data_IF_217219359394
#
_entry.id   IF_217219359394
#
_cell.length_a   1.000
_cell.length_b   1.000
_cell.length_c   1.000
_cell.angle_alpha   90.00
_cell.angle_beta   90.00
_cell.angle_gamma   90.00
#
_symmetry.space_group_name_H-M   'P 1'
#
loop_
_entity.id
_entity.type
_entity.pdbx_description
1 polymer ?
#
# COMPACT_ATOMS: atom_id res chain seq x y z
N UNK A 1 -31.95 -6.92 9.82
CA UNK A 1 -30.87 -6.01 9.52
C UNK A 1 -30.89 -5.56 8.40
N UNK A 2 -30.70 -4.04 8.18
CA UNK A 2 -30.14 -3.74 6.61
C UNK A 2 -29.17 -3.90 6.10
N UNK A 3 -29.20 -4.86 4.85
CA UNK A 3 -27.73 -5.28 3.71
C UNK A 3 -26.67 -3.96 4.04
N UNK A 4 -25.88 -3.92 4.48
CA UNK A 4 -24.96 -2.21 3.74
C UNK A 4 -24.44 -2.77 2.43
N UNK A 5 -24.77 -1.80 1.48
CA UNK A 5 -24.32 -1.80 0.11
C UNK A 5 -23.33 -1.09 -0.10
N UNK A 6 -22.17 -1.52 -0.59
CA UNK A 6 -20.99 -0.95 -1.17
C UNK A 6 -20.69 -0.49 -2.71
N UNK A 7 -20.21 0.65 -3.19
CA UNK A 7 -20.19 0.50 -4.88
C UNK A 7 -19.29 0.27 -4.84
N UNK A 8 -18.36 -0.12 -4.02
CA UNK A 8 -16.94 -1.03 -4.71
C UNK A 8 -16.59 -1.80 -3.26
N UNK A 9 -15.91 -3.10 -3.62
CA UNK A 9 -15.74 -4.10 -3.00
C UNK A 9 -13.85 -4.57 -3.55
N UNK A 10 -12.58 -4.00 -2.54
CA UNK A 10 -11.32 -4.62 -2.61
C UNK A 10 -11.79 -5.81 -1.84
N UNK A 11 -10.78 -7.23 -2.45
CA UNK A 11 -10.32 -8.20 -2.07
C UNK A 11 -9.17 -8.49 -2.01
N UNK A 12 -8.51 -8.71 -0.54
CA UNK A 12 -7.46 -8.16 -0.32
C UNK A 12 -6.52 -7.14 0.33
N UNK A 13 -6.74 -6.78 1.81
CA UNK A 13 -6.12 -6.02 2.23
C UNK A 13 -4.50 -5.64 2.32
N UNK A 14 -3.61 -5.67 0.59
CA UNK A 14 -2.72 -5.94 0.27
C UNK A 14 -2.02 -4.71 -0.10
N UNK A 15 -0.70 -4.03 -0.44
CA UNK A 15 -0.30 -2.81 -0.60
C UNK A 15 -1.07 -2.46 -1.84
N UNK A 16 -1.62 -3.11 -2.70
CA UNK A 16 -2.65 -1.97 -3.65
C UNK A 16 -3.73 -1.69 -3.17
N UNK A 17 -4.38 -2.52 -2.30
CA UNK A 17 -5.94 -2.22 -2.14
C UNK A 17 -5.53 -0.74 -0.68
N UNK A 18 -4.78 -1.15 -0.20
CA UNK A 18 -4.39 0.23 0.86
C UNK A 18 -3.52 1.41 0.21
N UNK A 19 -2.83 1.48 -0.69
CA UNK A 19 -2.42 2.18 -1.42
C UNK A 19 -3.74 3.20 -1.91
N UNK A 20 -4.65 2.30 -2.45
CA UNK A 20 -6.12 2.81 -3.11
C UNK A 20 -6.69 3.84 -2.37
N UNK A 21 -6.59 3.25 -1.15
CA UNK A 21 -7.78 3.57 -0.29
C UNK A 21 -6.80 5.16 0.54
N UNK A 22 -5.54 5.36 0.96
CA UNK A 22 -4.82 6.12 0.78
C UNK A 22 -5.18 7.15 -0.24
N UNK A 23 -4.90 6.86 -1.66
CA UNK A 23 -5.71 7.59 -2.78
C UNK A 23 -7.03 7.98 -3.18
N UNK A 24 -8.31 7.51 -2.61
CA UNK A 24 -9.24 7.74 -2.49
C UNK A 24 -9.35 8.80 -1.29
N UNK A 25 -8.85 9.05 0.06
CA UNK A 25 -8.83 9.71 0.52
C UNK A 25 -8.32 11.18 0.80
N UNK A 26 -6.73 10.75 -0.21
CA UNK A 26 -6.31 12.09 -0.85
C UNK A 26 -6.99 12.90 -1.54
N UNK A 27 -7.40 12.24 -2.49
CA UNK A 27 -8.57 12.91 -3.80
C UNK A 27 -9.91 13.27 -3.38
N UNK A 28 -10.17 13.05 -2.07
CA UNK A 28 -11.36 13.56 -1.28
C UNK A 28 -12.24 12.82 -2.45
N UNK A 29 -12.70 11.79 -2.49
CA UNK A 29 -13.37 10.90 -3.69
C UNK A 29 -14.66 10.56 -2.32
N UNK A 30 -15.49 11.36 -2.04
CA UNK A 30 -16.62 11.18 -0.74
C UNK A 30 -17.95 10.50 -1.49
N UNK A 31 -18.23 10.68 -2.69
CA UNK A 31 -19.34 10.11 -3.20
C UNK A 31 -19.64 8.50 -3.28
N UNK A 32 -18.46 7.53 -3.21
CA UNK A 32 -18.56 6.10 -2.93
C UNK A 32 -18.37 5.73 -2.19
N UNK A 33 -18.81 4.43 -1.90
CA UNK A 33 -18.70 3.33 -0.87
C UNK A 33 -17.80 2.64 -0.95
N UNK A 34 -16.81 2.14 0.47
CA UNK A 34 -15.75 1.20 -0.11
C UNK A 34 -15.22 0.36 0.65
N UNK A 35 -15.78 -1.15 0.72
CA UNK A 35 -15.10 -2.22 1.30
C UNK A 35 -14.07 -2.89 1.09
N UNK A 36 -12.85 -3.38 2.04
CA UNK A 36 -11.54 -3.89 1.66
C UNK A 36 -12.05 -5.13 2.67
N UNK A 37 -11.91 -6.45 1.99
CA UNK A 37 -12.15 -7.46 3.02
C UNK A 37 -10.42 -8.07 3.02
N UNK A 38 -10.24 -8.36 4.19
CA UNK A 38 -8.96 -8.97 4.49
C UNK A 38 -8.77 -10.13 5.10
N UNK A 39 -8.52 -10.84 4.70
CA UNK A 39 -8.37 -12.67 5.40
C UNK A 39 -7.80 -12.53 6.63
N UNK A 40 -6.16 -12.05 6.67
CA UNK A 40 -5.03 -11.50 8.11
C UNK A 40 -6.05 -11.03 8.98
N UNK A 41 -5.58 -11.48 10.46
CA UNK A 41 -6.70 -11.30 11.85
C UNK A 41 -5.33 -9.51 11.92
N UNK A 42 -4.18 -9.25 11.53
CA UNK A 42 -3.95 -8.07 12.39
C UNK A 42 -2.88 -7.96 11.26
N UNK A 43 -2.07 -6.53 10.98
CA UNK A 43 -1.26 -6.10 10.42
C UNK A 43 0.03 -6.11 11.05
N UNK A 44 0.83 -6.97 10.68
CA UNK A 44 2.48 -7.20 11.36
C UNK A 44 3.22 -6.65 10.31
N UNK A 45 4.41 -6.24 10.78
CA UNK A 45 6.02 -6.01 10.03
C UNK A 45 5.95 -7.60 9.38
N UNK A 46 5.35 -7.97 8.20
CA UNK A 46 5.83 -8.97 7.37
C UNK A 46 6.41 -9.18 6.12
N UNK A 47 6.48 -7.62 5.68
CA UNK A 47 7.92 -7.62 4.51
C UNK A 47 8.14 -6.31 4.28
N UNK A 48 9.03 -6.10 3.40
CA UNK A 48 9.19 -4.62 3.17
C UNK A 48 9.21 -4.87 1.36
N UNK A 49 8.95 -3.83 0.97
CA UNK A 49 8.86 -3.03 -0.22
C UNK A 49 9.87 -2.19 -0.74
N UNK A 50 10.64 -2.20 -2.24
CA UNK A 50 11.66 -1.76 -2.42
C UNK A 50 11.35 -1.62 -3.81
N UNK A 51 11.59 -0.05 -4.35
CA UNK A 51 10.82 0.70 -5.30
C UNK A 51 11.49 1.69 -6.09
N UNK A 52 11.77 2.25 -7.56
CA UNK A 52 12.40 3.19 -7.57
C UNK A 52 11.03 4.41 -7.59
N UNK A 53 11.53 5.50 -7.12
CA UNK A 53 10.67 6.45 -7.23
C UNK A 53 11.77 7.79 -7.35
N UNK A 54 10.88 9.06 -7.98
CA UNK A 54 11.55 10.68 -7.81
C UNK A 54 11.31 10.95 -6.62
N UNK A 55 11.86 11.85 -6.91
CA UNK A 55 11.31 13.00 -5.08
C UNK A 55 10.13 13.11 -5.31
N UNK A 56 9.00 12.98 -5.69
CA UNK A 56 7.43 13.49 -5.35
C UNK A 56 6.87 12.37 -5.74
N UNK A 57 6.88 11.07 -4.91
CA UNK A 57 5.75 10.33 -4.24
C UNK A 57 5.47 10.36 -3.11
N UNK A 58 4.47 9.94 -2.84
CA UNK A 58 3.11 10.33 -1.87
C UNK A 58 3.80 9.37 -0.55
N UNK A 59 4.31 8.32 -0.82
CA UNK A 59 5.16 7.63 0.61
C UNK A 59 6.57 8.39 0.59
N UNK A 60 7.19 9.28 0.40
CA UNK A 60 8.29 9.87 0.68
C UNK A 60 8.45 9.86 2.04
N UNK A 61 7.58 10.48 2.99
CA UNK A 61 7.48 10.22 4.76
C UNK A 61 7.45 8.85 5.11
N UNK A 62 7.73 7.88 4.17
CA UNK A 62 7.28 6.23 4.49
C UNK A 62 8.89 5.76 4.46
N UNK A 63 9.67 6.55 3.74
CA UNK A 63 10.90 5.73 3.12
C UNK A 63 11.63 5.98 4.61
N UNK A 64 12.27 4.14 4.76
CA UNK A 64 13.32 4.31 5.53
C UNK A 64 14.90 4.44 5.20
N UNK A 65 15.36 4.22 3.95
CA UNK A 65 15.76 4.04 2.93
C UNK A 65 16.06 4.58 1.97
N UNK A 66 16.81 5.35 1.54
CA UNK A 66 17.21 5.31 0.01
C UNK A 66 18.56 5.66 -0.64
N UNK A 67 18.94 4.76 -1.70
CA UNK A 67 19.94 5.00 -2.25
C UNK A 67 20.19 5.43 -3.84
N UNK A 68 20.75 6.46 -4.52
CA UNK A 68 21.04 6.69 -5.79
C UNK A 68 22.18 6.01 -6.05
N UNK A 69 22.72 4.84 -5.61
CA UNK A 69 23.68 4.19 -6.52
C UNK A 69 23.16 2.82 -6.29
N UNK A 70 23.63 1.55 -6.95
CA UNK A 70 22.91 0.15 -7.43
C UNK A 70 23.85 -0.21 -8.18
N UNK A 71 23.75 -1.87 -7.35
CA UNK A 71 24.50 -2.43 -8.65
C UNK A 71 23.90 -4.18 -8.92
N UNK A 72 24.16 -4.65 -10.27
CA UNK A 72 23.63 -6.20 -10.68
C UNK A 72 24.71 -6.64 -10.80
N UNK A 73 24.80 -7.70 -10.33
CA UNK A 73 25.70 -9.03 -10.57
C UNK A 73 24.91 -10.51 -11.06
N UNK A 74 25.32 -10.94 -12.33
CA UNK A 74 24.96 -12.05 -13.04
C UNK A 74 25.83 -12.69 -13.29
N UNK A 75 26.46 -14.03 -12.95
CA UNK A 75 27.38 -14.46 -12.89
C UNK A 75 29.03 -13.59 -13.08
N UNK A 76 29.54 -13.99 -13.65
CA UNK A 76 30.57 -12.84 -13.80
C UNK A 76 30.48 -11.29 -14.64
N UNK A 77 29.24 -10.95 -14.81
CA UNK A 77 28.72 -9.51 -15.14
C UNK A 77 28.15 -8.68 -13.94
N UNK A 78 28.95 -7.23 -13.72
CA UNK A 78 28.50 -6.70 -12.64
C UNK A 78 28.51 -5.34 -13.70
N UNK A 79 27.00 -4.52 -13.35
CA UNK A 79 26.49 -3.52 -13.53
C UNK A 79 26.17 -2.42 -12.43
N UNK A 80 26.84 -1.28 -12.36
CA UNK A 80 26.40 0.03 -11.20
C UNK A 80 26.05 0.69 -12.33
N UNK A 81 24.63 1.21 -11.59
CA UNK A 81 23.61 2.23 -11.82
C UNK A 81 23.97 3.38 -11.00
N UNK A 82 24.14 4.43 -11.08
CA UNK A 82 23.53 5.68 -10.40
C UNK A 82 22.76 6.94 -11.00
N UNK A 83 21.72 7.57 -10.31
CA UNK A 83 20.79 8.20 -10.32
C UNK A 83 20.68 8.97 -9.43
N UNK A 84 20.31 9.95 -9.27
CA UNK A 84 19.87 11.23 -8.59
C UNK A 84 18.29 11.34 -8.78
N UNK A 85 17.87 11.03 -10.06
CA UNK A 85 16.38 11.26 -10.37
C UNK A 85 15.55 10.47 -9.25
N UNK A 86 15.87 8.94 -10.10
CA UNK A 86 15.49 7.61 -9.30
C UNK A 86 15.90 7.36 -7.93
N UNK A 87 15.96 7.33 -7.10
CA UNK A 87 16.50 6.34 -6.09
C UNK A 87 15.28 4.95 -6.03
N UNK A 88 16.41 4.52 -5.44
CA UNK A 88 15.97 3.05 -4.78
C UNK A 88 15.70 3.07 -3.45
N UNK A 89 14.46 2.98 -3.47
CA UNK A 89 13.72 3.21 -1.84
C UNK A 89 13.73 2.22 -1.17
N UNK A 90 13.77 2.20 0.26
CA UNK A 90 13.21 0.67 1.30
C UNK A 90 12.04 1.64 1.64
N UNK A 91 11.36 0.54 2.30
CA UNK A 91 10.21 0.67 3.21
C UNK A 91 9.69 -0.43 3.57
N UNK A 92 9.50 -0.45 5.30
CA UNK A 92 9.11 -1.48 5.73
C UNK A 92 7.51 -1.69 6.06
N UNK A 93 6.44 -2.54 5.78
CA UNK A 93 5.43 -2.84 5.77
C UNK A 93 4.32 -2.52 6.84
N UNK A 94 5.03 -2.54 7.96
CA UNK A 94 4.21 -2.09 8.95
C UNK A 94 4.17 -0.75 9.31
N UNK A 95 5.26 0.29 8.90
CA UNK A 95 5.30 1.84 8.30
C UNK A 95 3.90 1.94 7.69
N UNK A 96 3.84 1.55 6.74
CA UNK A 96 3.20 1.63 5.41
C UNK A 96 1.45 1.24 5.92
N UNK A 97 1.31 0.10 6.85
CA UNK A 97 0.29 -0.38 7.54
C UNK A 97 -0.20 0.79 7.91
N UNK A 98 0.66 1.14 8.98
CA UNK A 98 -0.04 1.98 10.21
C UNK A 98 -0.29 3.83 9.34
N UNK A 99 0.17 4.04 8.25
CA UNK A 99 -0.43 5.19 7.39
C UNK A 99 -1.95 4.74 6.64
N UNK A 100 -1.86 3.57 6.17
CA UNK A 100 -3.20 3.12 5.55
C UNK A 100 -3.90 3.30 7.18
N UNK A 101 -4.13 2.25 7.77
CA UNK A 101 -5.14 1.95 9.01
C UNK A 101 -5.40 3.59 9.20
N UNK A 102 -4.44 3.97 9.84
CA UNK A 102 -4.99 4.93 10.74
C UNK A 102 -5.76 6.72 9.10
N UNK A 103 -5.37 6.23 8.06
CA UNK A 103 -6.14 6.97 6.77
C UNK A 103 -7.54 6.72 6.72
N UNK A 104 -7.58 4.96 6.81
CA UNK A 104 -9.26 4.31 6.31
C UNK A 104 -10.04 5.00 7.87
N UNK A 105 -9.25 5.13 9.20
CA UNK A 105 -9.96 4.94 10.57
C UNK A 105 -10.34 6.33 10.25
N UNK A 106 -10.05 7.27 9.43
CA UNK A 106 -10.52 8.75 9.47
C UNK A 106 -11.38 8.82 8.26
N UNK A 107 -11.51 8.20 7.44
CA UNK A 107 -12.02 8.07 6.04
C UNK A 107 -14.21 7.81 6.71
N UNK A 108 -14.77 8.42 6.12
CA UNK A 108 -16.36 8.23 6.17
C UNK A 108 -16.84 6.89 5.76
N UNK A 109 -16.32 6.58 4.09
CA UNK A 109 -16.64 5.99 2.94
C UNK A 109 -15.47 4.90 2.76
N UNK A 110 -15.07 4.37 3.51
CA UNK A 110 -14.12 3.54 3.44
C UNK A 110 -13.61 2.27 5.12
N UNK A 111 -14.26 1.55 4.90
CA UNK A 111 -14.84 0.21 5.56
C UNK A 111 -13.14 -0.70 4.95
N UNK A 112 -12.77 -1.19 6.27
CA UNK A 112 -11.44 -2.32 6.11
C UNK A 112 -12.22 -3.43 7.06
N UNK A 113 -12.70 -4.67 6.76
CA UNK A 113 -12.66 -5.91 7.66
C UNK A 113 -11.67 -7.01 8.05
N UNK A 114 -10.86 -6.92 8.70
CA UNK A 114 -10.00 -8.02 8.98
C UNK A 114 -10.78 -9.75 9.03
N UNK A 115 -9.98 -10.82 9.21
CA UNK A 115 -10.42 -11.90 9.31
C UNK A 115 -11.78 -12.46 8.56
N UNK A 116 -11.39 -11.48 7.58
CA UNK A 116 -13.18 -12.28 6.49
C UNK A 116 -12.18 -12.55 5.20
N UNK A 117 -12.30 -14.23 4.91
CA UNK A 117 -11.88 -14.63 3.92
C UNK A 117 -13.15 -14.51 2.62
N UNK A 118 -12.82 -13.94 1.42
CA UNK A 118 -13.30 -14.22 0.37
C UNK A 118 -12.94 -15.40 -0.11
N UNK A 119 -14.25 -16.54 -0.63
CA UNK A 119 -14.08 -17.86 -0.71
C UNK A 119 -14.30 -17.63 -2.61
N UNK A 120 -15.46 -17.37 -2.75
CA UNK A 120 -16.20 -16.66 -4.37
C UNK A 120 -16.60 -15.58 -4.58
N UNK A 121 -16.66 -15.29 -5.58
CA UNK A 121 -17.25 -14.24 -6.45
C UNK A 121 -18.14 -14.34 -7.57
N UNK A 122 -19.70 -13.97 -7.27
CA UNK A 122 -20.93 -14.67 -8.56
C UNK A 122 -20.96 -13.90 -9.03
#
# INVERSE_FOLDING_TARGET
>A
MKKKIYDYIFIGGGCASLSLAIKIKEKKIIDSSFLILEDRKIYEDDRSWCFWSNSKVYLNSLIEKSWDQWNFSYSTNFHSHYSTRFRYNYLRSITFYKKALNTINSAKNINLNLNEKVLKVK
#
